data_IF_544626753737
#
_entry.id   IF_544626753737
#
_cell.length_a   1.000
_cell.length_b   1.000
_cell.length_c   1.000
_cell.angle_alpha   90.00
_cell.angle_beta   90.00
_cell.angle_gamma   90.00
#
_symmetry.space_group_name_H-M   'P 1'
#
loop_
_entity.id
_entity.type
_entity.pdbx_description
1 polymer ?
#
# COMPACT_ATOMS: atom_id res chain seq x y z
N UNK A 1 -30.85 46.02 29.57
CA UNK A 1 -29.71 45.93 28.30
C UNK A 1 -28.79 44.76 28.13
N UNK A 2 -28.67 43.95 29.25
CA UNK A 2 -27.51 42.78 29.29
C UNK A 2 -28.34 41.32 28.45
N UNK A 3 -29.44 41.42 28.39
CA UNK A 3 -30.17 39.70 28.12
C UNK A 3 -30.34 40.06 26.88
N UNK A 4 -30.67 40.99 25.92
CA UNK A 4 -30.59 41.37 24.55
C UNK A 4 -29.28 40.89 23.91
N UNK A 5 -27.99 40.52 24.37
CA UNK A 5 -27.24 40.70 23.81
C UNK A 5 -26.29 39.24 24.36
N UNK A 6 -26.89 38.71 25.28
CA UNK A 6 -26.61 37.04 25.33
C UNK A 6 -27.52 36.32 24.19
N UNK A 7 -28.55 36.81 24.15
CA UNK A 7 -29.76 35.95 23.26
C UNK A 7 -28.82 35.96 21.70
N UNK A 8 -28.40 36.91 21.14
CA UNK A 8 -27.98 37.26 19.89
C UNK A 8 -26.76 36.33 19.93
N UNK A 9 -25.81 36.19 20.88
CA UNK A 9 -24.96 35.62 21.18
C UNK A 9 -25.53 33.43 20.88
N UNK A 10 -25.63 33.87 22.22
CA UNK A 10 -26.78 32.12 21.65
C UNK A 10 -27.24 31.25 20.16
N UNK A 11 -28.24 32.67 19.57
CA UNK A 11 -28.62 32.88 18.17
C UNK A 11 -27.63 32.05 17.01
N UNK A 12 -26.60 32.94 16.78
CA UNK A 12 -25.68 33.12 16.24
C UNK A 12 -24.31 31.77 16.23
N UNK A 13 -24.09 31.61 17.31
CA UNK A 13 -23.75 29.75 18.00
C UNK A 13 -24.69 28.82 17.70
N UNK A 14 -25.41 28.90 17.75
CA UNK A 14 -26.93 27.82 17.44
C UNK A 14 -26.38 27.76 15.79
N UNK A 15 -26.89 28.85 15.33
CA UNK A 15 -26.65 28.76 13.83
C UNK A 15 -25.27 28.35 13.17
N UNK A 16 -24.66 28.72 13.87
CA UNK A 16 -23.11 28.30 13.56
C UNK A 16 -22.59 26.97 13.64
N UNK A 17 -23.18 25.78 14.44
CA UNK A 17 -23.15 24.73 14.94
C UNK A 17 -24.01 24.40 13.86
N UNK A 18 -25.25 24.39 13.58
CA UNK A 18 -25.85 23.78 12.92
C UNK A 18 -25.73 23.95 11.36
N UNK A 19 -24.96 24.87 10.82
CA UNK A 19 -24.51 25.12 9.57
C UNK A 19 -22.88 24.21 9.18
N UNK A 20 -22.75 24.35 10.55
CA UNK A 20 -20.97 22.84 10.43
C UNK A 20 -21.35 22.00 10.92
N UNK A 21 -22.43 21.30 11.11
CA UNK A 21 -23.27 19.91 11.06
C UNK A 21 -23.34 19.70 9.61
N UNK A 22 -24.26 20.20 9.00
CA UNK A 22 -24.60 20.31 7.67
C UNK A 22 -23.27 20.23 7.05
N UNK A 23 -22.25 20.47 6.95
CA UNK A 23 -21.23 21.15 6.15
C UNK A 23 -20.52 20.00 6.61
N UNK A 24 -20.36 19.07 7.63
CA UNK A 24 -19.59 17.87 8.03
C UNK A 24 -20.27 16.77 7.63
N UNK A 25 -22.05 16.71 7.48
CA UNK A 25 -22.37 15.73 7.00
C UNK A 25 -22.28 15.54 5.10
N UNK A 26 -22.30 16.88 4.44
CA UNK A 26 -22.07 16.74 3.17
C UNK A 26 -20.91 16.60 2.30
N UNK A 27 -19.41 16.85 3.49
CA UNK A 27 -18.54 16.30 3.74
C UNK A 27 -17.83 14.61 3.07
N UNK A 28 -17.75 14.18 2.03
CA UNK A 28 -17.24 13.00 2.05
C UNK A 28 -16.29 12.60 2.81
N UNK A 29 -16.65 11.03 3.36
CA UNK A 29 -15.48 10.84 4.44
C UNK A 29 -15.16 9.72 3.28
N UNK A 30 -13.77 10.03 3.57
CA UNK A 30 -12.19 9.40 2.43
C UNK A 30 -12.79 7.94 3.69
N UNK A 31 -12.69 6.96 3.24
CA UNK A 31 -12.34 5.87 3.98
C UNK A 31 -10.60 5.41 4.02
N UNK A 32 -10.12 5.93 5.12
CA UNK A 32 -8.76 5.69 6.00
C UNK A 32 -8.80 4.02 6.03
N UNK A 33 -8.04 3.55 4.83
CA UNK A 33 -7.02 1.78 4.93
C UNK A 33 -6.25 1.78 5.87
N UNK A 34 -5.46 0.78 6.79
CA UNK A 34 -4.80 0.52 7.05
C UNK A 34 -3.81 -0.41 6.47
N UNK A 35 -2.79 0.22 5.68
CA UNK A 35 -2.16 -0.88 4.99
C UNK A 35 -1.18 -1.47 6.03
N UNK A 36 -1.11 -2.79 5.99
CA UNK A 36 -0.58 -3.88 7.64
C UNK A 36 0.87 -4.09 6.96
N UNK A 37 1.78 -4.20 7.93
CA UNK A 37 2.96 -4.91 7.59
C UNK A 37 3.25 -5.65 9.04
N UNK A 38 3.66 -6.93 8.81
CA UNK A 38 3.81 -7.52 10.12
C UNK A 38 4.77 -8.92 9.41
N UNK A 39 6.00 -8.67 10.10
CA UNK A 39 7.13 -9.95 10.01
C UNK A 39 8.15 -10.88 11.05
N UNK A 40 8.73 -11.34 11.27
CA UNK A 40 9.37 -12.46 12.17
C UNK A 40 10.53 -12.45 11.45
N UNK A 41 11.85 -13.12 11.68
CA UNK A 41 13.10 -13.32 10.88
C UNK A 41 13.05 -14.25 9.92
N UNK A 42 11.83 -15.15 9.73
CA UNK A 42 11.88 -16.22 8.98
C UNK A 42 11.13 -15.11 7.41
N UNK A 43 9.68 -15.21 8.19
CA UNK A 43 8.80 -14.72 6.93
C UNK A 43 8.15 -13.16 7.42
N UNK A 44 8.42 -12.11 6.44
CA UNK A 44 7.59 -10.89 6.32
C UNK A 44 6.02 -10.92 5.50
N UNK A 45 5.43 -9.95 6.02
CA UNK A 45 4.03 -10.14 5.38
C UNK A 45 3.23 -8.76 5.07
N UNK A 46 2.70 -8.02 4.30
CA UNK A 46 2.04 -6.81 4.17
C UNK A 46 0.93 -7.34 3.48
N UNK A 47 -0.47 -6.04 3.69
CA UNK A 47 -1.19 -6.13 2.65
C UNK A 47 -1.30 -4.61 1.67
N UNK A 48 -1.70 -4.70 0.57
CA UNK A 48 -1.46 -3.71 -0.50
C UNK A 48 -2.68 -3.58 -1.34
N UNK A 49 -3.18 -2.05 -1.11
CA UNK A 49 -4.63 -1.76 -1.89
C UNK A 49 -4.58 -1.87 -3.48
N UNK A 50 -5.02 -2.83 -4.26
CA UNK A 50 -4.81 -2.61 -5.30
C UNK A 50 -5.60 -1.63 -6.66
N UNK A 51 -7.09 -1.11 -5.85
CA UNK A 51 -7.52 -0.47 -7.22
C UNK A 51 -8.55 0.32 -5.95
N UNK A 52 -9.04 1.54 -6.48
CA UNK A 52 -9.95 2.36 -5.61
C UNK A 52 -11.38 0.95 -5.68
N UNK A 53 -12.07 0.71 -4.93
CA UNK A 53 -13.20 -0.18 -4.49
C UNK A 53 -12.95 -1.35 -3.95
N UNK A 54 -12.19 -1.65 -2.51
CA UNK A 54 -11.98 -2.78 -1.66
C UNK A 54 -11.33 -4.17 -2.11
N UNK A 55 -10.60 -4.54 -2.64
CA UNK A 55 -9.81 -5.23 -3.00
C UNK A 55 -8.04 -5.12 -3.14
N UNK A 56 -7.51 -5.94 -2.12
CA UNK A 56 -6.48 -6.27 -1.79
C UNK A 56 -5.70 -6.95 -2.24
N UNK A 57 -3.96 -7.13 -2.48
CA UNK A 57 -3.22 -7.72 -2.70
C UNK A 57 -2.47 -8.11 -1.02
N UNK A 58 -2.19 -9.50 -0.99
CA UNK A 58 -1.10 -9.87 0.40
C UNK A 58 0.01 -10.45 -0.25
N UNK A 59 1.24 -9.98 -0.03
CA UNK A 59 2.74 -10.09 -0.37
C UNK A 59 3.04 -11.36 1.10
N UNK A 60 4.06 -11.79 0.88
CA UNK A 60 4.94 -12.93 1.99
C UNK A 60 6.17 -12.64 1.10
N UNK A 61 7.17 -12.19 2.33
CA UNK A 61 8.82 -12.35 1.78
C UNK A 61 9.34 -13.66 2.60
N UNK A 62 9.88 -14.25 2.07
CA UNK A 62 10.51 -15.45 3.24
C UNK A 62 12.11 -14.61 2.99
N UNK A 63 12.32 -13.93 4.52
CA UNK A 63 13.61 -13.78 4.66
C UNK A 63 14.68 -14.53 4.18
N UNK A 64 15.11 -16.01 4.08
CA UNK A 64 16.00 -16.63 4.35
C UNK A 64 16.56 -16.85 2.87
N UNK A 65 15.47 -16.83 1.47
CA UNK A 65 15.52 -17.23 0.77
C UNK A 65 15.57 -16.59 -0.48
N UNK A 66 15.28 -14.73 -0.08
CA UNK A 66 14.90 -13.49 -0.60
C UNK A 66 13.69 -14.00 -1.53
N UNK A 67 12.95 -14.69 -1.54
CA UNK A 67 11.94 -15.31 -2.06
C UNK A 67 10.51 -14.45 -1.83
N UNK A 68 10.17 -13.24 -2.67
CA UNK A 68 8.65 -12.80 -2.62
C UNK A 68 7.26 -13.12 -3.47
N UNK A 69 6.61 -13.79 -2.97
CA UNK A 69 5.14 -14.45 -3.18
C UNK A 69 4.24 -13.03 -2.48
N UNK A 70 3.80 -13.11 -3.45
CA UNK A 70 2.11 -11.96 -3.49
C UNK A 70 0.98 -12.90 -4.19
N UNK A 71 -0.35 -12.17 -3.77
CA UNK A 71 -1.79 -12.54 -4.37
C UNK A 71 -2.55 -11.85 -3.98
N UNK A 72 -3.16 -11.62 -5.38
CA UNK A 72 -4.22 -10.72 -5.17
C UNK A 72 -5.62 -10.83 -5.34
N UNK A 73 -6.44 -10.51 -4.09
CA UNK A 73 -7.58 -10.56 -4.15
C UNK A 73 -9.04 -10.73 -4.94
N UNK A 74 -9.82 -11.32 -5.73
CA UNK A 74 -10.62 -10.35 -6.51
C UNK A 74 -11.83 -10.82 -5.43
N UNK A 75 -12.61 -9.30 -5.20
CA UNK A 75 -13.70 -9.47 -4.65
C UNK A 75 -15.27 -9.78 -5.50
N UNK A 76 -14.89 -10.19 -7.35
CA UNK A 76 -15.91 -10.60 -7.62
C UNK A 76 -16.28 -12.20 -7.65
N UNK A 77 -14.94 -12.81 -7.74
CA UNK A 77 -14.81 -13.79 -7.57
C UNK A 77 -14.75 -15.00 -6.12
N UNK A 78 -14.37 -13.71 -5.16
CA UNK A 78 -13.67 -13.92 -3.90
C UNK A 78 -12.83 -14.82 -3.43
N UNK A 79 -11.88 -14.89 -4.37
CA UNK A 79 -10.82 -15.44 -4.75
C UNK A 79 -9.12 -15.11 -4.95
N UNK A 80 -7.99 -15.37 -4.92
CA UNK A 80 -7.16 -15.25 -5.60
C UNK A 80 -6.74 -15.54 -7.04
N UNK A 81 -6.94 -14.79 -7.71
CA UNK A 81 -7.10 -14.78 -9.17
C UNK A 81 -5.47 -14.20 -9.81
N UNK A 82 -4.41 -13.56 -9.22
CA UNK A 82 -3.34 -12.93 -10.02
C UNK A 82 -2.36 -13.79 -8.64
N UNK A 83 -1.31 -13.71 -9.32
CA UNK A 83 -0.20 -14.39 -8.52
C UNK A 83 0.89 -13.34 -8.94
N UNK A 84 1.64 -13.27 -8.01
CA UNK A 84 3.16 -12.61 -7.89
C UNK A 84 4.39 -13.01 -7.65
N UNK A 85 5.66 -12.69 -7.83
CA UNK A 85 6.98 -13.57 -7.55
C UNK A 85 7.84 -12.77 -7.91
N UNK A 86 9.16 -12.56 -7.02
CA UNK A 86 10.38 -11.91 -7.63
C UNK A 86 11.27 -12.62 -6.77
N UNK A 87 12.73 -12.15 -7.46
CA UNK A 87 13.48 -12.74 -6.14
C UNK A 87 14.56 -12.21 -6.12
N UNK A 88 14.89 -11.50 -4.55
CA UNK A 88 15.53 -10.44 -4.16
C UNK A 88 16.52 -10.16 -3.84
N UNK A 89 17.47 -11.67 -3.90
CA UNK A 89 18.81 -12.09 -4.03
C UNK A 89 19.63 -11.61 -5.31
N UNK A 90 18.71 -11.35 -6.47
CA UNK A 90 19.14 -10.97 -7.46
C UNK A 90 18.96 -9.67 -7.98
N UNK A 91 17.99 -9.31 -7.11
CA UNK A 91 17.99 -7.57 -7.30
C UNK A 91 18.94 -6.59 -6.48
N UNK A 92 19.13 -6.96 -5.61
CA UNK A 92 20.11 -6.85 -4.47
C UNK A 92 21.44 -7.08 -4.47
N UNK A 93 21.78 -8.08 -5.65
CA UNK A 93 23.15 -8.44 -5.48
C UNK A 93 23.71 -9.30 -4.26
N UNK A 94 22.94 -10.00 -3.55
CA UNK A 94 23.22 -10.72 -2.33
C UNK A 94 23.03 -11.90 -2.42
N UNK A 95 24.70 -12.60 -1.98
CA UNK A 95 24.76 -14.40 -2.14
C UNK A 95 24.29 -14.63 -0.61
N UNK A 96 24.56 -14.16 0.15
CA UNK A 96 24.36 -14.83 1.99
C UNK A 96 23.82 -13.79 2.80
N UNK A 97 23.53 -14.52 3.86
CA UNK A 97 23.06 -13.74 4.96
C UNK A 97 22.25 -12.40 4.60
N UNK A 98 21.52 -12.41 3.89
CA UNK A 98 20.89 -10.87 3.34
C UNK A 98 19.26 -10.67 4.07
N UNK A 99 19.55 -9.63 5.31
CA UNK A 99 18.61 -9.22 6.00
C UNK A 99 17.01 -8.12 5.38
N UNK A 100 16.17 -8.56 5.33
CA UNK A 100 15.26 -7.92 4.47
C UNK A 100 14.23 -7.87 5.55
N UNK A 101 13.55 -6.21 5.31
CA UNK A 101 12.36 -5.48 5.92
C UNK A 101 11.15 -4.98 4.56
N UNK A 102 9.89 -5.40 5.00
CA UNK A 102 9.45 -5.04 4.11
C UNK A 102 8.30 -3.76 4.57
N UNK A 103 7.72 -3.26 3.32
CA UNK A 103 6.23 -2.41 3.96
C UNK A 103 5.55 -1.89 2.87
N UNK A 104 4.02 -1.96 2.72
CA UNK A 104 3.64 -1.46 1.89
C UNK A 104 3.48 -0.05 1.77
N UNK A 105 2.89 0.66 0.57
CA UNK A 105 2.70 2.02 0.46
C UNK A 105 1.76 1.84 -0.63
N UNK A 106 0.96 3.30 -0.72
CA UNK A 106 0.20 3.60 -1.68
C UNK A 106 0.90 4.66 -2.51
N UNK A 107 1.41 4.40 -4.03
CA UNK A 107 1.50 4.51 -5.35
C UNK A 107 1.26 5.02 -6.19
N UNK A 108 1.09 6.32 -7.33
CA UNK A 108 0.55 6.30 -7.68
C UNK A 108 1.23 6.28 -9.34
N UNK A 109 1.05 5.27 -9.89
CA UNK A 109 2.26 5.00 -11.22
C UNK A 109 1.29 5.84 -12.58
N UNK A 110 2.30 6.11 -13.37
CA UNK A 110 2.15 6.47 -14.78
C UNK A 110 1.41 5.79 -15.31
N UNK A 111 0.39 5.42 -15.70
CA UNK A 111 -0.12 4.07 -16.62
C UNK A 111 0.73 4.34 -17.72
N UNK A 112 1.49 2.86 -17.93
CA UNK A 112 2.60 2.42 -19.53
C UNK A 112 2.43 1.18 -19.98
N UNK A 113 0.30 0.98 -19.76
CA UNK A 113 0.40 -0.27 -20.72
C UNK A 113 -1.24 -0.11 -20.50
N UNK A 114 -1.65 -1.59 -21.30
CA UNK A 114 -3.38 -2.41 -21.70
C UNK A 114 -3.88 -2.50 -20.39
N UNK A 115 -3.12 -3.13 -18.94
CA UNK A 115 -3.59 -3.43 -17.77
C UNK A 115 -3.26 -2.28 -16.72
N UNK A 116 -4.11 -1.27 -16.04
CA UNK A 116 -4.04 -0.52 -14.97
C UNK A 116 -2.71 -0.83 -13.84
N UNK A 117 -2.04 -0.07 -13.48
CA UNK A 117 -0.75 -0.50 -12.96
C UNK A 117 -1.89 0.03 -11.13
N UNK A 118 -1.47 -1.33 -9.87
CA UNK A 118 -1.74 -1.20 -9.01
C UNK A 118 -1.64 -0.10 -8.31
N UNK A 119 -2.59 1.21 -7.62
CA UNK A 119 -2.60 2.07 -6.93
C UNK A 119 -1.52 1.92 -5.06
N UNK A 120 -0.96 0.79 -5.63
CA UNK A 120 0.03 0.16 -4.61
C UNK A 120 1.07 -0.16 -4.59
N UNK A 121 2.10 0.06 -3.98
CA UNK A 121 3.72 -0.74 -4.04
C UNK A 121 3.55 -1.06 -2.76
N UNK A 122 5.16 -1.73 -3.20
CA UNK A 122 6.06 -3.04 -1.87
C UNK A 122 7.55 -2.25 -1.90
N UNK A 123 7.62 -1.43 -0.77
CA UNK A 123 9.31 -1.36 -0.52
C UNK A 123 10.05 -2.42 0.74
N UNK A 124 11.13 -2.30 -0.17
CA UNK A 124 11.86 -3.84 0.63
C UNK A 124 13.18 -3.07 0.69
N UNK A 125 13.38 -2.87 1.34
CA UNK A 125 15.48 -2.56 2.49
C UNK A 125 15.88 -3.82 2.38
N UNK A 126 16.78 -4.22 2.17
CA UNK A 126 18.13 -4.84 2.44
C UNK A 126 18.76 -4.07 3.25
N UNK A 127 19.10 -4.85 4.86
CA UNK A 127 19.16 -4.22 6.08
C UNK A 127 21.22 -4.61 5.70
N UNK A 128 21.81 -5.11 4.83
CA UNK A 128 23.22 -5.21 5.07
C UNK A 128 23.99 -4.05 3.77
N UNK A 129 23.39 -4.22 2.27
CA UNK A 129 23.68 -3.57 1.55
C UNK A 129 23.15 -2.30 1.78
N UNK A 130 22.08 -2.19 2.68
CA UNK A 130 21.92 -0.34 2.82
C UNK A 130 20.79 0.07 1.53
N UNK A 131 20.20 -0.73 0.78
CA UNK A 131 19.72 -0.29 0.16
C UNK A 131 18.01 -0.69 -0.15
N UNK A 132 17.02 0.27 -0.58
CA UNK A 132 15.69 0.10 -0.33
C UNK A 132 15.12 0.03 -1.75
N UNK A 133 14.36 -1.23 -2.26
CA UNK A 133 13.66 -1.44 -3.97
C UNK A 133 12.19 -1.04 -3.59
N UNK A 134 11.75 -0.30 -4.57
CA UNK A 134 9.83 -0.37 -5.15
C UNK A 134 9.96 -0.91 -5.57
N UNK A 135 8.83 -1.66 -5.38
CA UNK A 135 8.38 -2.84 -6.25
C UNK A 135 6.85 -2.64 -6.42
N UNK A 136 6.51 -2.42 -8.00
CA UNK A 136 4.88 -2.24 -8.20
C UNK A 136 4.35 -3.66 -8.89
N UNK A 137 3.45 -3.34 -8.81
CA UNK A 137 2.36 -4.86 -9.53
C UNK A 137 1.27 -4.12 -10.30
N UNK A 138 0.93 -5.07 -11.64
CA UNK A 138 -0.21 -4.75 -12.54
C UNK A 138 -1.48 -5.68 -11.59
N UNK A 139 -2.71 -4.71 -11.71
CA UNK A 139 -3.98 -5.65 -11.13
C UNK A 139 -5.32 -5.70 -11.60
N UNK A 140 -5.70 -6.65 -12.39
CA UNK A 140 -6.89 -6.61 -13.44
C UNK A 140 -8.50 -7.29 -12.45
N UNK A 141 -9.02 -6.15 -12.31
CA UNK A 141 -10.62 -6.88 -11.60
C UNK A 141 -11.21 -8.34 -12.31
N UNK A 142 -10.70 -8.66 -13.69
CA UNK A 142 -11.37 -9.90 -14.18
C UNK A 142 -11.19 -11.18 -13.44
N UNK A 143 -12.40 -12.17 -13.62
CA UNK A 143 -12.71 -13.44 -12.56
C UNK A 143 -11.54 -14.64 -13.23
N UNK A 144 -11.27 -14.10 -14.50
CA UNK A 144 -9.81 -15.64 -14.60
C UNK A 144 -8.84 -15.21 -13.97
N UNK A 145 -8.29 -16.74 -13.79
CA UNK A 145 -7.04 -16.85 -13.33
C UNK A 145 -5.97 -16.77 -14.47
N UNK A 146 -5.05 -15.49 -14.06
CA UNK A 146 -3.61 -15.28 -14.71
C UNK A 146 -2.34 -15.79 -14.09
N UNK A 147 -1.50 -16.40 -15.15
CA UNK A 147 -0.69 -16.49 -14.96
C UNK A 147 0.61 -15.91 -13.92
N UNK A 148 1.41 -16.26 -12.82
CA UNK A 148 2.06 -15.59 -12.07
C UNK A 148 3.35 -14.73 -13.04
N UNK A 149 2.85 -13.56 -12.46
CA UNK A 149 3.63 -12.30 -13.05
C UNK A 149 4.92 -11.96 -12.11
N UNK A 150 5.76 -11.22 -12.39
CA UNK A 150 7.00 -10.65 -12.20
C UNK A 150 6.78 -9.73 -11.62
N UNK A 151 6.98 -9.17 -10.31
CA UNK A 151 7.03 -8.08 -10.08
C UNK A 151 7.88 -6.82 -10.42
N UNK A 152 7.37 -5.72 -10.90
CA UNK A 152 8.05 -4.82 -11.71
C UNK A 152 9.07 -4.00 -10.82
N UNK A 153 10.03 -3.64 -10.56
CA UNK A 153 11.24 -3.10 -10.13
C UNK A 153 11.01 -1.69 -10.64
N UNK A 154 10.80 -0.62 -9.98
CA UNK A 154 10.33 0.50 -10.06
C UNK A 154 11.39 1.65 -10.08
N UNK A 155 11.72 1.33 -8.72
CA UNK A 155 13.18 2.38 -7.95
C UNK A 155 13.48 1.78 -7.00
N UNK A 156 14.76 2.05 -6.91
CA UNK A 156 15.83 1.82 -5.82
C UNK A 156 16.28 3.17 -5.36
N UNK A 157 16.47 3.39 -3.86
CA UNK A 157 17.63 4.21 -3.15
C UNK A 157 18.08 3.76 -1.93
N UNK A 158 19.53 4.20 -2.11
CA UNK A 158 20.41 4.15 -0.85
C UNK A 158 20.12 4.40 0.34
N UNK A 159 19.69 3.82 1.50
CA UNK A 159 19.42 4.73 2.45
C UNK A 159 20.84 4.83 3.63
N UNK A 160 21.59 3.90 3.44
CA UNK A 160 22.89 3.41 3.77
C UNK A 160 24.06 3.32 3.28
N UNK A 161 25.03 4.56 3.20
CA UNK A 161 26.17 3.89 1.85
C UNK A 161 26.64 2.85 2.37
N UNK A 162 26.93 1.26 1.88
CA UNK A 162 27.35 0.48 2.04
C UNK A 162 29.01 1.16 1.61
N UNK A 163 29.72 0.62 2.89
CA UNK A 163 31.16 0.64 2.31
C UNK A 163 31.45 -0.27 1.59
N UNK A 164 31.54 0.15 0.14
CA UNK A 164 32.45 -0.84 -0.71
C UNK A 164 32.72 -2.07 -0.56
#
# INVERSE_FOLDING_TARGET
MKEKMTEKKTFWLAAGTLLGMAIAYYCPQEPAYADTAMGNEKFSMCTVPTLAGQSEAVFILDNLTGRLLGAGHNAQSNTFTQTYARNLTADFRVTDNAQYVMVSARAQFQSSGTVPPANGCIYIGELNSGIVNMYGFQYSAGSRKVPTRELALIASFPWRNSVN
#
